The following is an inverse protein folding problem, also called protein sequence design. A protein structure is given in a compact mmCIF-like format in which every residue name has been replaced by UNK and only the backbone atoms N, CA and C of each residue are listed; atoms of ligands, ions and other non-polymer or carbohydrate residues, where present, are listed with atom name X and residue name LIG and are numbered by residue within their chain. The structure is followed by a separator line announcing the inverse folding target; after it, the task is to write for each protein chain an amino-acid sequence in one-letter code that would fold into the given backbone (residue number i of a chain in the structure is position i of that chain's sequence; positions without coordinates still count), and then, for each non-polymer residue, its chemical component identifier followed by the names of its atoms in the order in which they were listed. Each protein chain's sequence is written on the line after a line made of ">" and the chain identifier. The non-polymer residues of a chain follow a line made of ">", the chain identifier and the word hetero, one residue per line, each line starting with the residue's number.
data_IF_756386010730
#
_entry.id   IF_756386010730
#
_cell.length_a   1.000
_cell.length_b   1.000
_cell.length_c   1.000
_cell.angle_alpha   90.00
_cell.angle_beta   90.00
_cell.angle_gamma   90.00
#
_symmetry.space_group_name_H-M   'P 1'
#
loop_
_entity.id
_entity.type
_entity.pdbx_description
1 polymer ?
#
# COMPACT_ATOMS: atom_id res chain seq x y z
N UNK A 1 -24.73 7.89 23.00
CA UNK A 1 -24.25 6.73 22.93
C UNK A 1 -24.85 6.26 20.97
N UNK A 2 -23.50 5.72 20.23
CA UNK A 2 -23.49 6.17 18.98
C UNK A 2 -25.00 5.20 18.40
N UNK A 3 -25.88 5.94 17.75
CA UNK A 3 -26.81 5.53 17.11
C UNK A 3 -26.65 5.03 15.49
N UNK A 4 -25.63 5.41 14.81
CA UNK A 4 -25.03 5.13 13.83
C UNK A 4 -24.97 3.56 13.72
N UNK A 5 -25.42 2.68 12.67
CA UNK A 5 -25.50 1.55 12.16
C UNK A 5 -24.54 1.10 10.72
N UNK A 6 -23.22 0.54 10.92
CA UNK A 6 -22.79 0.02 9.77
C UNK A 6 -23.34 -0.71 8.53
N UNK A 7 -24.80 -1.31 8.88
CA UNK A 7 -25.44 -2.57 8.27
C UNK A 7 -26.39 -1.95 8.19
N UNK A 8 -27.37 -2.37 6.49
CA UNK A 8 -28.29 -1.46 6.21
C UNK A 8 -29.89 -1.59 7.09
N UNK A 9 -30.13 -0.36 7.05
CA UNK A 9 -31.33 -0.04 8.11
C UNK A 9 -32.08 -0.72 8.50
N UNK A 10 -32.70 -1.45 7.11
CA UNK A 10 -33.62 -2.78 7.11
C UNK A 10 -33.07 -3.97 8.06
N UNK A 11 -31.76 -3.94 7.92
CA UNK A 11 -31.72 -5.45 9.28
C UNK A 11 -32.15 -4.67 10.42
N UNK A 12 -31.38 -3.18 10.73
CA UNK A 12 -31.48 -2.45 12.10
C UNK A 12 -33.00 -2.88 12.62
N UNK A 13 -33.60 -2.22 11.60
CA UNK A 13 -34.66 -2.19 12.05
C UNK A 13 -35.78 -3.56 12.35
N UNK A 14 -35.27 -4.68 11.91
CA UNK A 14 -36.03 -5.71 11.89
C UNK A 14 -35.46 -6.61 13.01
N UNK A 15 -34.19 -6.28 13.57
CA UNK A 15 -33.80 -6.06 15.23
C UNK A 15 -34.43 -5.46 16.00
N UNK A 16 -34.86 -4.51 16.25
CA UNK A 16 -35.46 -3.56 16.87
C UNK A 16 -36.91 -3.99 16.92
N UNK A 17 -37.43 -4.37 15.96
CA UNK A 17 -38.91 -5.28 15.99
C UNK A 17 -38.82 -6.22 16.71
N UNK A 18 -38.10 -7.09 16.80
CA UNK A 18 -37.94 -8.23 17.25
C UNK A 18 -37.59 -8.16 18.72
N UNK A 19 -36.45 -7.40 19.28
CA UNK A 19 -35.96 -7.23 20.51
C UNK A 19 -36.04 -5.57 21.18
N UNK A 20 -37.34 -5.18 21.22
CA UNK A 20 -38.14 -4.35 21.36
C UNK A 20 -38.05 -3.33 23.10
N UNK A 21 -37.85 -4.94 23.85
CA UNK A 21 -36.96 -4.04 25.22
C UNK A 21 -35.28 -4.23 25.35
N UNK A 22 -34.77 -4.64 24.12
CA UNK A 22 -33.57 -4.66 24.54
C UNK A 22 -32.79 -3.18 23.31
N UNK A 23 -31.28 -3.05 24.15
CA UNK A 23 -30.76 -1.31 23.69
C UNK A 23 -29.90 -1.94 22.58
N UNK A 24 -30.12 -1.78 21.27
CA UNK A 24 -29.05 -1.83 20.18
C UNK A 24 -28.32 -0.70 20.02
N UNK A 25 -26.70 -1.08 19.94
CA UNK A 25 -25.77 -0.37 19.52
C UNK A 25 -24.72 -1.06 18.44
N UNK A 26 -23.90 0.27 17.86
CA UNK A 26 -23.06 -0.30 17.24
C UNK A 26 -21.94 -1.21 17.76
N UNK A 27 -21.29 -2.21 17.23
CA UNK A 27 -19.98 -2.69 17.96
C UNK A 27 -18.88 -2.82 17.01
N UNK A 28 -18.71 -2.40 15.79
CA UNK A 28 -17.95 -2.35 14.47
C UNK A 28 -16.18 -2.18 15.03
N UNK A 29 -16.12 -0.86 16.29
CA UNK A 29 -15.10 -0.97 17.17
C UNK A 29 -14.38 -2.24 17.95
N UNK A 30 -15.01 -3.58 17.96
CA UNK A 30 -14.98 -4.60 18.54
C UNK A 30 -14.01 -5.41 17.76
N UNK A 31 -14.21 -5.18 16.30
CA UNK A 31 -13.72 -6.11 15.46
C UNK A 31 -12.63 -5.08 14.64
N UNK A 32 -12.76 -4.06 14.34
CA UNK A 32 -11.24 -3.11 13.92
C UNK A 32 -11.69 -1.42 14.53
N UNK A 33 -11.67 -1.79 15.47
CA UNK A 33 -10.93 -0.63 16.38
C UNK A 33 -9.44 -0.07 16.38
N UNK A 34 -9.12 0.80 16.26
CA UNK A 34 -7.75 1.27 16.27
C UNK A 34 -7.05 0.98 17.59
N UNK A 35 -7.63 0.86 18.54
CA UNK A 35 -7.19 0.02 20.20
C UNK A 35 -7.21 -0.86 20.32
N UNK A 36 -8.21 -1.27 19.98
CA UNK A 36 -8.63 -3.03 20.91
C UNK A 36 -9.73 -3.61 20.09
N UNK A 37 -9.53 -3.27 18.29
CA UNK A 37 -10.36 -4.37 17.62
C UNK A 37 -9.58 -5.85 17.32
N UNK A 38 -10.40 -6.78 17.64
CA UNK A 38 -9.96 -8.32 17.60
C UNK A 38 -9.25 -8.76 16.29
N UNK A 39 -9.49 -7.71 15.15
CA UNK A 39 -8.74 -7.98 13.90
C UNK A 39 -7.25 -7.39 13.80
N UNK A 40 -6.75 -6.33 14.45
CA UNK A 40 -5.86 -5.46 13.68
C UNK A 40 -4.30 -5.52 14.38
N UNK A 41 -4.39 -6.74 15.15
CA UNK A 41 -3.41 -7.31 16.01
C UNK A 41 -3.11 -8.70 15.36
N UNK A 42 -1.93 -9.33 14.91
CA UNK A 42 -2.13 -10.30 14.13
C UNK A 42 -0.37 -11.08 15.01
N UNK A 43 -0.53 -12.27 15.13
CA UNK A 43 0.39 -13.62 15.83
C UNK A 43 1.37 -13.88 14.43
N UNK A 44 2.27 -14.51 14.93
CA UNK A 44 3.57 -14.80 13.85
C UNK A 44 2.27 -15.85 12.75
N UNK A 45 1.59 -17.15 13.05
CA UNK A 45 1.13 -17.20 12.34
C UNK A 45 0.39 -16.71 11.07
N UNK A 46 -0.81 -15.84 11.85
CA UNK A 46 -1.33 -14.55 10.94
C UNK A 46 -0.50 -14.21 10.14
N UNK A 47 0.56 -13.99 10.15
CA UNK A 47 1.89 -12.79 9.40
C UNK A 47 1.53 -13.56 8.80
N UNK A 48 2.07 -15.06 9.02
CA UNK A 48 2.87 -16.01 7.51
C UNK A 48 1.52 -16.38 6.67
N UNK A 49 0.54 -16.39 7.26
CA UNK A 49 -0.94 -16.38 6.36
C UNK A 49 -0.81 -15.53 5.30
N UNK A 50 -0.48 -14.30 5.64
CA UNK A 50 -0.75 -13.45 5.12
C UNK A 50 0.18 -12.36 3.97
N UNK A 51 1.62 -13.10 4.68
CA UNK A 51 2.50 -12.74 3.72
C UNK A 51 2.59 -13.32 2.23
N UNK A 52 1.51 -14.28 1.97
CA UNK A 52 1.74 -14.95 1.08
C UNK A 52 1.30 -13.99 -0.01
N UNK A 53 -0.43 -13.40 0.24
CA UNK A 53 -0.88 -12.47 -0.02
C UNK A 53 -0.25 -11.02 -0.76
N UNK A 54 0.66 -10.52 0.20
CA UNK A 54 1.93 -9.84 0.02
C UNK A 54 2.72 -9.71 -1.26
N UNK A 55 3.23 -11.39 -0.67
CA UNK A 55 3.95 -11.66 -1.65
C UNK A 55 3.56 -11.43 -3.14
N UNK A 56 2.41 -12.64 -3.13
CA UNK A 56 1.65 -12.48 -4.91
C UNK A 56 1.51 -11.64 -5.06
N UNK A 57 0.79 -9.95 -4.09
CA UNK A 57 0.24 -8.86 -4.90
C UNK A 57 1.80 -8.12 -5.77
N UNK A 58 2.90 -8.24 -4.86
CA UNK A 58 4.63 -7.36 -5.04
C UNK A 58 5.09 -8.38 -6.38
N UNK A 59 5.02 -9.54 -6.30
CA UNK A 59 5.12 -10.42 -7.80
C UNK A 59 4.57 -10.02 -8.97
N UNK A 60 3.30 -9.52 -8.66
CA UNK A 60 2.27 -9.81 -9.63
C UNK A 60 2.67 -8.08 -10.38
N UNK A 61 2.80 -7.36 -9.12
CA UNK A 61 2.70 -6.03 -10.13
C UNK A 61 4.55 -6.10 -10.89
N UNK A 62 5.30 -6.71 -10.00
CA UNK A 62 6.94 -6.38 -10.66
C UNK A 62 6.85 -7.35 -11.97
N UNK A 63 5.88 -8.11 -11.96
CA UNK A 63 5.70 -8.98 -13.45
C UNK A 63 5.21 -7.95 -14.41
N UNK A 64 3.81 -7.29 -14.21
CA UNK A 64 3.34 -6.34 -14.76
C UNK A 64 4.32 -5.46 -15.39
N UNK A 65 4.49 -4.63 -14.13
CA UNK A 65 5.61 -3.20 -14.58
C UNK A 65 7.19 -3.93 -15.82
N UNK A 66 7.33 -5.24 -15.94
CA UNK A 66 8.44 -5.47 -16.57
C UNK A 66 8.04 -6.03 -17.90
N UNK A 67 6.69 -6.26 -18.12
CA UNK A 67 5.56 -6.56 -19.11
C UNK A 67 5.63 -5.18 -19.68
N UNK A 68 5.30 -3.86 -19.47
CA UNK A 68 5.02 -2.44 -19.91
C UNK A 68 6.63 -2.41 -20.86
N UNK A 69 5.52 -2.32 -22.31
CA UNK A 69 5.95 -1.47 -22.96
C UNK A 69 5.00 -0.71 -23.89
N UNK A 70 5.55 0.16 -25.30
CA UNK A 70 4.52 1.16 -25.63
C UNK A 70 4.27 0.17 -26.90
N UNK A 71 2.87 0.58 -27.07
CA UNK A 71 2.04 -0.88 -28.19
C UNK A 71 1.35 -2.09 -27.68
N UNK A 72 1.39 -2.40 -26.27
CA UNK A 72 0.62 -3.12 -25.36
C UNK A 72 -0.28 -3.03 -24.73
N UNK A 73 -1.61 -3.74 -24.77
CA UNK A 73 -2.34 -3.12 -24.48
C UNK A 73 -2.61 -3.51 -22.90
N UNK A 74 -4.03 -2.60 -21.96
CA UNK A 74 -4.06 -2.89 -20.42
C UNK A 74 -3.93 -4.09 -20.55
N UNK A 75 -5.02 -4.85 -21.40
CA UNK A 75 -5.12 -6.52 -20.85
C UNK A 75 -4.17 -7.15 -21.41
N UNK A 76 -3.48 -6.86 -22.09
CA UNK A 76 -1.84 -8.20 -21.85
C UNK A 76 -1.06 -7.94 -20.99
N UNK A 77 -0.91 -6.93 -20.20
CA UNK A 77 -0.36 -6.16 -19.73
C UNK A 77 -1.06 -6.93 -18.22
N UNK A 78 -2.24 -6.64 -17.72
CA UNK A 78 -3.31 -6.87 -16.90
C UNK A 78 -2.85 -8.70 -16.59
N UNK A 79 -2.58 -9.39 -17.50
CA UNK A 79 -2.87 -10.62 -17.69
C UNK A 79 -1.68 -11.14 -16.24
N UNK A 80 -0.67 -10.52 -15.94
CA UNK A 80 0.23 -11.33 -14.93
C UNK A 80 -0.34 -10.73 -14.05
N UNK A 81 -1.45 -9.75 -13.22
CA UNK A 81 -2.03 -9.40 -11.94
C UNK A 81 -2.94 -10.30 -11.51
N UNK A 82 -3.58 -11.12 -12.45
CA UNK A 82 -4.43 -12.28 -12.08
C UNK A 82 -3.51 -13.78 -11.94
N UNK A 83 -3.20 -13.90 -10.69
CA UNK A 83 -1.97 -15.08 -10.02
C UNK A 83 -2.44 -16.65 -9.61
N UNK A 84 -2.60 -17.31 -9.52
CA UNK A 84 -2.63 -18.65 -8.59
C UNK A 84 -4.36 -18.75 -8.40
N UNK A 85 -4.89 -17.88 -9.34
CA UNK A 85 -6.47 -18.23 -8.66
C UNK A 85 -6.80 -17.79 -8.25
N UNK A 86 -6.44 -17.36 -7.05
CA UNK A 86 -6.47 -16.66 -6.12
C UNK A 86 -7.74 -15.17 -6.15
N UNK A 87 -8.38 -15.05 -5.54
CA UNK A 87 -9.42 -13.90 -5.62
C UNK A 87 -8.85 -12.49 -4.87
N UNK A 88 -9.12 -11.70 -6.09
CA UNK A 88 -8.57 -10.19 -5.86
C UNK A 88 -9.25 -9.40 -4.23
N UNK A 89 -8.77 -8.51 -3.77
CA UNK A 89 -9.39 -7.79 -2.54
C UNK A 89 -10.03 -6.42 -3.00
N UNK A 90 -9.09 -5.80 -4.17
CA UNK A 90 -9.38 -4.79 -5.00
C UNK A 90 -9.72 -5.18 -6.72
N UNK A 91 -10.84 -4.14 -7.29
CA UNK A 91 -10.58 -4.45 -8.70
C UNK A 91 -9.43 -4.14 -8.96
N UNK A 92 -8.82 -5.11 -10.14
CA UNK A 92 -7.08 -4.60 -10.03
C UNK A 92 -7.04 -3.50 -11.24
N UNK A 93 -6.17 -2.96 -11.55
CA UNK A 93 -5.65 -1.96 -12.21
C UNK A 93 -4.54 -1.57 -12.89
N UNK A 94 -5.13 -1.87 -14.40
CA UNK A 94 -4.03 -1.89 -15.52
C UNK A 94 -4.42 -0.54 -16.52
N UNK A 95 -3.84 0.70 -16.35
CA UNK A 95 -4.48 1.79 -17.13
C UNK A 95 -3.50 2.49 -17.45
N UNK A 96 -3.46 3.03 -19.23
CA UNK A 96 -2.28 4.08 -19.81
C UNK A 96 -3.04 5.08 -20.02
N UNK A 97 -2.66 6.54 -20.03
CA UNK A 97 -3.36 7.38 -20.31
C UNK A 97 -4.10 7.69 -19.15
N UNK A 98 -5.27 8.79 -19.39
CA UNK A 98 -6.65 9.24 -18.51
C UNK A 98 -6.88 7.51 -18.32
N UNK A 99 -7.26 7.58 -16.88
CA UNK A 99 -7.91 6.47 -15.99
C UNK A 99 -9.67 6.93 -15.99
N UNK A 100 -10.33 5.67 -15.68
CA UNK A 100 -12.04 5.56 -15.81
C UNK A 100 -12.72 6.44 -17.01
N UNK A 101 -12.63 6.33 -18.16
CA UNK A 101 -13.11 6.79 -19.06
C UNK A 101 -14.16 6.16 -19.44
N UNK A 102 -15.11 6.88 -19.77
CA UNK A 102 -16.65 5.87 -20.04
C UNK A 102 -16.99 5.30 -18.57
N UNK A 103 -16.82 5.52 -17.64
CA UNK A 103 -16.92 5.26 -16.37
C UNK A 103 -16.73 3.62 -16.21
N UNK A 104 -15.39 2.98 -17.20
CA UNK A 104 -14.57 1.89 -17.03
C UNK A 104 -13.76 2.02 -15.94
N UNK A 105 -13.64 0.87 -15.23
CA UNK A 105 -12.73 0.07 -13.71
C UNK A 105 -11.59 -1.04 -14.49
N UNK A 106 -12.00 -1.47 -15.64
CA UNK A 106 -11.03 -2.65 -16.22
C UNK A 106 -10.22 -2.40 -17.27
N UNK A 107 -9.38 -2.98 -17.49
CA UNK A 107 -8.03 -2.94 -18.33
C UNK A 107 -8.95 -2.91 -19.55
N UNK A 108 -8.51 -2.45 -20.69
CA UNK A 108 -8.95 -2.43 -21.99
C UNK A 108 -8.28 -2.93 -22.99
N UNK A 109 -8.42 -2.71 -24.34
CA UNK A 109 -7.18 -2.65 -25.73
C UNK A 109 -6.63 -1.62 -25.56
N UNK A 110 -6.94 -0.19 -25.08
CA UNK A 110 -6.08 0.54 -25.13
C UNK A 110 -4.38 -0.18 -24.63
N UNK A 111 -3.85 1.15 -25.84
CA UNK A 111 -2.38 0.46 -26.25
C UNK A 111 -1.68 1.77 -24.91
N UNK A 112 -0.29 1.30 -24.47
CA UNK A 112 0.33 2.01 -23.81
C UNK A 112 1.32 2.98 -25.21
N UNK A 113 1.43 4.56 -25.12
CA UNK A 113 1.92 5.17 -25.48
C UNK A 113 3.31 5.44 -24.61
N UNK A 114 4.11 6.19 -26.20
CA UNK A 114 5.21 6.65 -24.98
C UNK A 114 4.85 8.04 -24.23
N UNK A 115 5.46 8.44 -22.69
CA UNK A 115 4.47 9.61 -22.48
C UNK A 115 3.37 8.97 -21.44
N UNK A 116 2.75 8.49 -21.63
CA UNK A 116 1.32 7.86 -21.27
C UNK A 116 1.61 7.81 -19.70
N UNK A 117 0.57 8.34 -18.78
CA UNK A 117 0.23 8.11 -17.18
C UNK A 117 0.20 6.62 -17.28
N UNK A 118 0.75 5.78 -16.03
CA UNK A 118 0.50 4.53 -16.10
C UNK A 118 -0.23 4.27 -14.91
N UNK A 119 -1.15 3.37 -14.39
CA UNK A 119 -1.41 2.99 -12.96
C UNK A 119 -1.47 1.21 -12.87
N UNK A 120 -1.09 1.14 -12.47
CA UNK A 120 -1.21 -0.50 -11.96
C UNK A 120 -1.63 -0.54 -10.25
N UNK A 121 -2.34 -1.82 -9.93
CA UNK A 121 -2.96 -2.28 -8.64
C UNK A 121 -3.41 -3.45 -8.57
N UNK A 122 -2.88 -4.39 -7.50
CA UNK A 122 -3.45 -5.34 -7.39
C UNK A 122 -3.62 -5.79 -6.02
N UNK A 123 -4.22 -6.61 -5.49
CA UNK A 123 -4.71 -7.03 -3.98
C UNK A 123 -5.21 -8.39 -3.87
N UNK A 124 -4.69 -8.70 -2.78
CA UNK A 124 -4.92 -10.25 -2.49
C UNK A 124 -4.95 -9.99 -0.84
N UNK A 125 -5.45 -11.71 -0.14
CA UNK A 125 -5.82 -11.46 0.87
C UNK A 125 -4.13 -11.46 1.89
N UNK A 126 -4.14 -10.74 2.39
CA UNK A 126 -2.68 -9.86 3.03
C UNK A 126 -1.97 -8.81 2.49
N UNK A 127 -2.76 -8.24 1.41
CA UNK A 127 -2.14 -6.91 1.17
C UNK A 127 -2.25 -6.80 0.03
N UNK A 128 -1.65 -5.27 -0.92
CA UNK A 128 -1.82 -4.51 -1.79
C UNK A 128 -0.43 -4.04 -2.24
N UNK A 129 -0.28 -4.02 -3.71
CA UNK A 129 0.85 -3.16 -4.45
C UNK A 129 0.37 -3.13 -5.35
N UNK A 130 0.78 -1.05 -5.58
CA UNK A 130 0.34 -0.27 -6.53
C UNK A 130 1.51 0.35 -6.90
N UNK A 131 1.70 0.63 -8.62
CA UNK A 131 2.79 1.84 -9.33
C UNK A 131 1.75 2.58 -10.04
N UNK A 132 2.35 3.66 -9.86
CA UNK A 132 2.16 4.49 -11.01
C UNK A 132 3.02 5.55 -11.39
N UNK A 133 3.01 6.27 -12.55
CA UNK A 133 4.72 7.03 -13.11
C UNK A 133 3.97 7.16 -14.64
N UNK A 134 5.43 7.33 -15.32
CA UNK A 134 5.51 7.25 -16.72
C UNK A 134 5.94 6.30 -17.60
N UNK A 135 5.09 6.03 -18.66
CA UNK A 135 5.75 5.41 -19.84
C UNK A 135 6.53 6.30 -20.69
N UNK A 136 7.87 6.21 -20.23
CA UNK A 136 9.09 6.83 -20.39
C UNK A 136 10.64 5.71 -19.94
N UNK A 137 11.33 5.99 -20.70
CA UNK A 137 12.86 5.38 -20.08
C UNK A 137 13.44 6.53 -19.40
N UNK A 138 13.47 7.87 -19.74
CA UNK A 138 14.40 9.14 -19.27
C UNK A 138 13.86 10.26 -19.23
N UNK A 139 14.32 10.97 -18.28
CA UNK A 139 13.60 12.40 -18.43
C UNK A 139 12.96 13.20 -20.03
N UNK A 140 14.00 13.45 -20.85
CA UNK A 140 13.82 13.45 -22.24
C UNK A 140 12.68 13.37 -23.11
N UNK A 141 11.80 11.99 -22.54
CA UNK A 141 10.49 11.50 -23.15
C UNK A 141 9.96 11.44 -22.23
N UNK A 142 9.89 12.68 -21.38
CA UNK A 142 8.29 13.12 -20.33
C UNK A 142 7.58 14.40 -21.37
N UNK A 143 6.36 13.80 -21.07
CA UNK A 143 5.75 15.68 -21.87
C UNK A 143 6.42 16.75 -21.70
N UNK A 144 6.18 17.78 -22.41
CA UNK A 144 6.59 18.85 -22.26
C UNK A 144 5.87 19.63 -21.08
N UNK A 145 6.48 20.47 -20.70
CA UNK A 145 6.40 20.93 -18.92
C UNK A 145 6.47 20.18 -17.86
N UNK A 146 6.70 18.77 -18.05
CA UNK A 146 7.11 17.89 -16.94
C UNK A 146 8.03 17.12 -16.45
N UNK A 147 9.30 17.69 -17.66
CA UNK A 147 10.68 17.25 -17.61
C UNK A 147 10.97 16.88 -16.14
N UNK A 148 10.63 17.59 -15.08
CA UNK A 148 10.98 17.90 -13.29
C UNK A 148 10.16 17.06 -12.66
N UNK A 149 9.36 15.74 -13.64
CA UNK A 149 8.82 14.91 -12.87
C UNK A 149 9.46 14.71 -11.12
N UNK A 150 10.70 14.23 -11.82
CA UNK A 150 11.79 13.44 -10.56
C UNK A 150 11.95 14.11 -9.42
N UNK A 151 12.24 15.70 -9.24
CA UNK A 151 12.57 16.45 -8.63
C UNK A 151 11.06 16.68 -8.02
N UNK A 152 10.22 16.81 -8.49
CA UNK A 152 8.59 17.50 -8.04
C UNK A 152 7.94 16.63 -7.59
N UNK A 153 7.98 15.29 -7.94
CA UNK A 153 7.03 14.07 -7.61
C UNK A 153 7.57 12.81 -7.07
N UNK A 154 8.34 12.41 -7.96
CA UNK A 154 8.64 10.96 -7.32
C UNK A 154 10.08 10.79 -6.68
N UNK A 155 10.55 11.48 -6.78
CA UNK A 155 12.03 11.66 -5.44
C UNK A 155 11.63 12.32 -4.35
N UNK A 156 10.87 13.46 -4.19
CA UNK A 156 9.91 14.10 -2.81
C UNK A 156 9.27 13.00 -2.01
N UNK A 157 8.33 12.27 -3.00
CA UNK A 157 7.31 10.62 -2.95
C UNK A 157 8.32 9.38 -2.52
N UNK A 158 9.32 8.78 -2.70
CA UNK A 158 10.43 8.13 -2.17
C UNK A 158 10.74 8.47 -0.80
N UNK A 159 11.24 9.85 -0.94
CA UNK A 159 11.65 10.53 0.35
C UNK A 159 10.64 10.01 1.78
N UNK A 160 9.24 10.29 1.26
CA UNK A 160 8.59 10.09 2.16
C UNK A 160 8.47 8.63 2.69
N UNK A 161 8.38 7.52 1.75
CA UNK A 161 8.37 6.56 2.11
C UNK A 161 9.89 5.82 2.64
N UNK A 162 11.18 6.33 2.09
CA UNK A 162 12.16 6.22 3.27
C UNK A 162 11.83 6.75 4.48
N UNK A 163 11.94 7.56 4.68
CA UNK A 163 11.15 8.18 6.52
C UNK A 163 10.25 7.10 7.15
N UNK A 164 9.63 6.76 6.23
CA UNK A 164 8.24 6.31 7.05
C UNK A 164 9.32 4.71 7.21
N UNK A 165 9.48 4.10 6.35
CA UNK A 165 10.69 3.23 7.00
C UNK A 165 11.95 2.99 7.65
N UNK A 166 12.36 4.16 7.70
CA UNK A 166 13.79 4.48 8.76
C UNK A 166 13.09 4.83 10.35
N UNK A 167 11.66 5.39 10.38
CA UNK A 167 11.28 6.35 11.21
C UNK A 167 10.00 5.20 12.18
N UNK A 168 9.38 4.65 11.36
CA UNK A 168 8.03 3.78 11.98
C UNK A 168 8.63 2.65 12.75
N UNK A 169 7.77 2.48 14.22
CA UNK A 169 8.62 1.31 14.83
C UNK A 169 6.91 1.17 16.03
N UNK A 170 7.26 -0.39 16.57
CA UNK A 170 6.24 -0.47 17.27
C UNK A 170 6.85 0.67 18.83
N UNK A 171 5.86 0.85 19.43
CA UNK A 171 5.57 2.16 20.10
C UNK A 171 5.32 3.45 19.57
N UNK A 172 5.48 3.62 18.64
CA UNK A 172 5.41 4.93 18.04
C UNK A 172 4.01 5.67 17.69
N UNK A 173 3.77 6.55 17.86
CA UNK A 173 2.56 8.03 18.24
C UNK A 173 2.44 7.64 17.27
N UNK A 174 1.18 6.98 16.62
CA UNK A 174 -0.11 7.30 14.71
C UNK A 174 -0.18 8.67 14.32
N UNK A 175 -0.22 9.66 15.79
CA UNK A 175 0.07 11.14 15.08
C UNK A 175 1.02 11.68 14.72
N UNK A 176 2.47 11.11 15.42
CA UNK A 176 3.73 11.38 14.77
C UNK A 176 3.95 10.60 13.27
N UNK A 177 3.06 9.48 13.05
CA UNK A 177 3.59 9.14 11.39
C UNK A 177 2.88 9.85 10.32
N UNK A 178 1.89 10.16 10.94
CA UNK A 178 1.04 11.46 9.64
C UNK A 178 1.65 13.05 10.16
N UNK A 179 2.53 13.24 10.70
CA UNK A 179 3.18 14.88 11.10
C UNK A 179 4.56 14.76 10.38
N UNK A 180 5.33 13.13 10.19
CA UNK A 180 6.55 13.21 9.58
C UNK A 180 6.24 13.12 8.43
N UNK A 181 4.87 12.51 7.61
CA UNK A 181 4.64 12.52 6.10
C UNK A 181 4.38 13.92 5.85
N UNK A 182 3.29 14.87 6.74
CA UNK A 182 3.66 16.20 6.33
C UNK A 182 5.08 17.14 6.40
N UNK A 183 5.72 16.78 6.82
CA UNK A 183 6.92 17.42 7.27
C UNK A 183 7.69 17.30 6.12
N UNK A 184 7.82 15.93 5.54
CA UNK A 184 8.80 15.58 4.46
C UNK A 184 7.64 15.44 3.03
N UNK A 185 6.38 15.57 3.00
CA UNK A 185 5.33 15.50 1.64
C UNK A 185 4.41 16.48 2.28
N UNK A 186 4.41 17.67 2.26
CA UNK A 186 3.12 18.82 3.14
C UNK A 186 1.87 18.96 1.98
N UNK A 187 1.06 18.02 2.55
CA UNK A 187 -0.22 18.29 1.90
C UNK A 187 -0.69 19.51 1.52
N UNK A 188 -0.37 20.75 1.49
CA UNK A 188 -0.95 21.83 0.95
C UNK A 188 -0.05 21.86 -0.37
N UNK A 189 1.05 21.51 -0.63
CA UNK A 189 1.32 21.19 -1.47
C UNK A 189 1.67 20.00 -2.24
N UNK A 190 1.45 18.78 -1.83
CA UNK A 190 1.54 17.30 -2.44
C UNK A 190 -0.27 16.51 -2.80
N UNK A 191 -1.19 17.45 -1.76
CA UNK A 191 -2.19 17.64 -1.71
C UNK A 191 -3.12 15.90 -1.71
N UNK A 192 -2.19 14.98 -1.43
CA UNK A 192 -2.09 13.36 -0.65
C UNK A 192 -3.95 13.26 0.45
N UNK A 193 -4.71 12.70 -0.42
CA UNK A 193 -6.46 12.89 0.24
C UNK A 193 -6.61 12.19 1.69
N UNK A 194 -5.68 10.73 1.94
CA UNK A 194 -5.78 9.26 2.63
C UNK A 194 -4.87 9.77 3.27
N UNK A 195 -4.85 8.81 4.52
CA UNK A 195 -4.44 8.40 5.84
C UNK A 195 -2.96 7.89 5.11
N UNK A 196 -1.53 8.27 5.65
CA UNK A 196 -0.63 7.92 5.06
C UNK A 196 -0.32 6.95 5.84
N UNK A 197 -0.95 5.70 5.27
CA UNK A 197 -0.79 4.43 5.66
C UNK A 197 -2.19 3.98 6.52
N UNK A 198 -2.79 2.71 6.44
CA UNK A 198 -3.52 2.20 7.04
C UNK A 198 -3.18 0.52 7.60
N UNK A 199 -4.01 0.16 8.31
CA UNK A 199 -3.75 -1.14 8.68
C UNK A 199 -5.00 -1.98 7.42
N UNK A 200 -4.21 -3.22 7.11
CA UNK A 200 -4.59 -4.64 5.71
C UNK A 200 -4.67 -5.65 6.21
N UNK A 201 -5.32 -6.78 6.06
CA UNK A 201 -5.50 -8.16 6.15
C UNK A 201 -6.12 -9.15 5.58
N UNK A 202 -7.66 -9.55 5.47
CA UNK A 202 -8.50 -10.21 4.40
C UNK A 202 -8.71 -9.18 3.13
N UNK A 203 -9.05 -7.92 3.68
CA UNK A 203 -9.26 -6.60 3.05
C UNK A 203 -8.49 -5.88 2.98
N UNK A 204 -7.93 -5.02 1.70
CA UNK A 204 -6.90 -4.46 1.59
C UNK A 204 -7.17 -3.04 2.85
N UNK A 205 -8.51 -2.47 2.50
CA UNK A 205 -8.61 -1.30 3.89
C UNK A 205 -9.25 -1.51 4.70
N UNK A 206 -8.88 -1.95 6.27
CA UNK A 206 -9.62 -2.36 7.31
C UNK A 206 -9.72 -0.99 7.97
N UNK A 207 -8.76 -0.56 8.59
CA UNK A 207 -9.10 0.57 9.54
C UNK A 207 -7.26 1.50 9.62
N UNK A 208 -7.66 2.59 9.84
CA UNK A 208 -6.33 3.59 10.24
C UNK A 208 -6.34 4.15 11.62
N UNK A 209 -5.19 3.79 12.03
CA UNK A 209 -4.40 4.81 13.47
C UNK A 209 -3.89 6.03 13.26
N UNK A 210 -3.61 5.92 12.01
CA UNK A 210 -3.15 7.33 11.24
C UNK A 210 -3.30 8.80 10.79
N UNK A 211 -3.64 9.61 12.06
CA UNK A 211 -4.61 10.54 11.37
C UNK A 211 -4.11 11.99 12.14
N UNK A 212 -4.33 12.70 12.13
CA UNK A 212 -4.10 14.37 12.49
C UNK A 212 -4.60 14.19 13.96
N UNK A 213 -3.99 14.23 15.11
CA UNK A 213 -4.01 14.33 16.25
C UNK A 213 -4.71 12.52 16.72
N UNK A 214 -3.98 11.92 16.16
CA UNK A 214 -4.19 10.53 16.44
C UNK A 214 -4.09 10.26 18.17
N UNK A 215 -4.52 9.51 18.65
CA UNK A 215 -4.46 9.21 20.61
C UNK A 215 -3.73 7.83 20.56
N UNK A 216 -3.81 6.93 19.06
CA UNK A 216 -3.56 5.83 19.07
C UNK A 216 -1.68 5.63 19.32
N UNK A 217 -1.69 4.78 19.22
CA UNK A 217 0.01 4.06 19.48
C UNK A 217 0.06 3.05 18.64
N UNK A 218 0.85 2.59 17.75
CA UNK A 218 1.35 1.64 17.02
C UNK A 218 1.95 0.20 17.32
N UNK A 219 1.39 -0.83 17.25
CA UNK A 219 1.69 -2.04 18.01
C UNK A 219 2.40 -2.91 17.71
N UNK A 220 3.05 -3.92 18.43
CA UNK A 220 3.21 -5.32 17.34
C UNK A 220 2.07 -6.05 17.24
N UNK A 221 2.40 -6.97 15.88
CA UNK A 221 1.01 -7.25 15.22
C UNK A 221 0.65 -6.56 13.87
N UNK A 222 0.21 -5.55 14.26
CA UNK A 222 -0.19 -4.64 13.03
C UNK A 222 0.27 -4.68 11.70
N UNK A 223 -0.08 -5.54 10.89
CA UNK A 223 -0.15 -5.44 9.11
C UNK A 223 -0.71 -4.02 8.73
N UNK A 224 0.66 -3.34 7.81
CA UNK A 224 0.66 -1.97 7.21
C UNK A 224 0.59 -1.87 5.57
N UNK A 225 -0.33 -1.94 5.20
CA UNK A 225 -0.06 -0.75 3.49
C UNK A 225 0.78 0.52 3.81
N UNK A 226 1.72 0.56 3.37
CA UNK A 226 2.38 1.78 3.48
C UNK A 226 1.55 2.41 2.17
N UNK A 227 1.06 3.37 2.21
CA UNK A 227 0.22 3.92 1.24
C UNK A 227 -0.10 5.41 1.52
N UNK A 228 0.77 5.78 0.17
CA UNK A 228 0.52 7.57 0.54
C UNK A 228 0.62 7.99 -1.17
N UNK A 229 -0.71 8.53 -1.35
CA UNK A 229 -0.99 8.78 -2.26
C UNK A 229 -1.31 10.18 -2.43
N UNK A 230 0.01 11.37 -2.79
CA UNK A 230 0.28 12.52 -3.95
C UNK A 230 -0.25 12.88 -5.00
N UNK A 231 -1.38 13.81 -5.25
CA UNK A 231 -1.88 14.73 -6.43
C UNK A 231 -0.61 15.55 -6.44
N UNK A 232 -0.08 16.32 -7.79
CA UNK A 232 0.61 17.65 -7.84
C UNK A 232 -0.05 17.82 -9.34
N UNK A 233 -0.50 18.88 -9.58
CA UNK A 233 -1.78 18.97 -10.55
C UNK A 233 -0.52 19.60 -11.74
N UNK A 234 -0.98 18.92 -13.15
CA UNK A 234 -0.25 18.33 -14.50
C UNK A 234 0.74 17.62 -14.73
N UNK A 235 1.06 16.71 -13.24
CA UNK A 235 1.91 15.17 -13.38
C UNK A 235 0.97 14.19 -13.20
N UNK A 236 1.57 13.60 -13.51
CA UNK A 236 0.81 12.05 -13.42
C UNK A 236 1.31 11.58 -12.12
N UNK A 237 0.25 10.52 -11.19
CA UNK A 237 0.38 10.49 -9.78
C UNK A 237 2.03 9.82 -9.73
N UNK A 238 2.34 8.86 -8.64
CA UNK A 238 3.50 8.43 -8.30
C UNK A 238 2.83 7.76 -7.25
N UNK A 239 3.30 5.91 -7.14
CA UNK A 239 2.79 4.97 -6.01
C UNK A 239 3.84 3.94 -6.02
N UNK A 240 4.26 3.58 -4.72
CA UNK A 240 5.42 2.58 -4.64
C UNK A 240 4.10 1.98 -3.15
N UNK A 241 3.10 1.59 -3.33
CA UNK A 241 2.32 0.84 -1.97
C UNK A 241 2.92 -0.41 -1.82
N UNK A 242 2.94 -1.13 -0.71
CA UNK A 242 3.50 -1.71 -0.41
C UNK A 242 3.33 -2.12 0.97
N UNK A 243 3.14 -3.61 1.32
CA UNK A 243 3.18 -4.47 2.73
C UNK A 243 3.70 -5.18 3.52
N UNK A 244 3.87 -4.27 4.95
CA UNK A 244 4.67 -3.89 6.12
C UNK A 244 4.39 -5.01 6.99
N UNK A 245 4.64 -5.58 8.28
CA UNK A 245 4.34 -5.85 9.65
C UNK A 245 5.16 -5.01 10.48
N UNK A 246 4.37 -4.87 11.83
CA UNK A 246 4.88 -4.18 12.66
C UNK A 246 5.35 -5.49 13.64
N UNK A 247 6.44 -5.65 14.13
CA UNK A 247 6.48 -7.06 15.30
C UNK A 247 7.33 -6.10 16.11
N UNK A 248 7.59 -6.62 17.46
CA UNK A 248 8.35 -6.33 18.90
C UNK A 248 9.41 -7.52 18.55
N UNK A 249 10.42 -7.64 19.86
CA UNK A 249 11.36 -8.64 19.95
C UNK A 249 10.66 -9.71 19.88
N UNK A 250 9.46 -9.88 20.75
CA UNK A 250 8.97 -11.27 20.63
C UNK A 250 8.49 -11.95 19.67
N UNK A 251 8.07 -10.86 19.04
CA UNK A 251 6.99 -11.34 17.85
C UNK A 251 8.13 -11.97 16.60
N UNK A 252 9.34 -10.96 16.68
CA UNK A 252 10.36 -11.37 15.35
C UNK A 252 10.90 -12.99 15.90
N UNK A 253 10.93 -13.21 17.01
CA UNK A 253 12.04 -14.44 17.60
C UNK A 253 10.58 -15.47 17.85
N UNK A 254 9.15 -15.31 17.85
CA UNK A 254 8.54 -16.03 17.78
C UNK A 254 8.10 -16.53 16.13
N UNK A 255 8.16 -15.87 15.39
CA UNK A 255 8.34 -15.98 13.38
C UNK A 255 9.67 -16.73 13.23
N UNK A 256 11.08 -16.12 14.14
CA UNK A 256 12.15 -17.17 13.78
C UNK A 256 12.45 -18.43 14.32
N UNK A 257 11.02 -18.88 15.00
CA UNK A 257 11.24 -20.24 16.15
C UNK A 257 10.13 -21.34 14.79
N UNK A 258 9.37 -20.62 14.76
CA UNK A 258 8.07 -21.60 14.60
C UNK A 258 8.15 -20.99 12.79
N UNK A 259 8.31 -19.73 12.29
CA UNK A 259 8.06 -20.15 10.77
C UNK A 259 9.69 -19.31 10.08
N UNK A 260 10.34 -20.26 10.13
CA UNK A 260 11.66 -20.06 9.61
C UNK A 260 11.88 -19.85 8.22
N UNK A 261 11.08 -20.22 7.35
CA UNK A 261 11.60 -19.57 6.02
C UNK A 261 10.67 -18.38 5.57
N UNK A 262 9.76 -18.19 6.54
CA UNK A 262 9.19 -16.87 6.18
C UNK A 262 10.39 -15.75 6.76
N UNK A 263 10.98 -15.85 8.05
CA UNK A 263 11.72 -15.26 8.22
C UNK A 263 13.09 -14.89 7.69
N UNK A 264 13.41 -16.28 7.05
CA UNK A 264 14.68 -16.04 5.77
C UNK A 264 13.97 -14.90 4.87
N UNK A 265 12.92 -15.13 4.23
CA UNK A 265 12.06 -13.82 2.74
C UNK A 265 12.61 -12.31 3.79
N UNK A 266 11.81 -12.30 4.95
CA UNK A 266 12.20 -11.44 5.67
C UNK A 266 13.51 -10.48 5.09
N UNK A 267 14.50 -11.21 6.04
CA UNK A 267 15.76 -11.11 6.19
C UNK A 267 16.39 -10.26 4.91
N UNK A 268 15.88 -11.45 3.92
CA UNK A 268 16.58 -11.37 2.59
C UNK A 268 15.95 -10.35 1.81
N UNK A 269 14.83 -9.54 2.44
CA UNK A 269 14.38 -7.97 1.92
C UNK A 269 14.44 -7.04 2.83
N UNK A 270 14.64 -7.27 3.70
CA UNK A 270 15.54 -6.36 4.67
C UNK A 270 17.17 -6.06 4.12
N UNK A 271 17.88 -7.19 3.74
CA UNK A 271 19.08 -7.26 3.32
C UNK A 271 18.95 -6.06 1.92
N UNK A 272 17.95 -6.44 1.14
CA UNK A 272 17.98 -5.52 0.12
C UNK A 272 17.56 -4.33 0.00
N UNK A 273 16.74 -3.94 0.70
CA UNK A 273 16.50 -2.08 1.37
C UNK A 273 17.83 -1.66 2.19
N UNK A 274 18.48 -2.68 3.05
CA UNK A 274 20.25 -1.42 3.48
C UNK A 274 20.84 -1.53 2.41
N UNK A 275 21.11 -2.86 1.52
CA UNK A 275 22.18 -2.87 0.57
C UNK A 275 22.58 -2.33 -0.61
N UNK A 276 20.83 -2.23 -0.79
CA UNK A 276 20.92 -1.93 -2.22
C UNK A 276 20.13 -0.27 -2.37
N UNK A 277 19.03 -0.30 -1.50
CA UNK A 277 18.10 0.65 -1.89
C UNK A 277 18.93 1.73 -0.52
N UNK A 278 19.70 1.34 0.33
CA UNK A 278 20.66 2.59 1.44
C UNK A 278 19.56 2.87 2.63
N UNK A 279 18.33 2.08 2.04
CA UNK A 279 17.60 2.80 3.94
C UNK A 279 17.69 1.50 4.93
N UNK A 280 17.87 2.78 5.82
CA UNK A 280 17.86 2.23 7.69
C UNK A 280 16.65 1.35 7.84
N UNK A 281 16.22 0.17 7.21
CA UNK A 281 14.88 -0.09 7.58
C UNK A 281 14.67 -0.40 9.28
N UNK A 282 13.89 0.21 10.20
CA UNK A 282 14.10 0.39 11.41
C UNK A 282 13.50 -1.27 11.85
N UNK A 283 14.07 -2.51 12.59
CA UNK A 283 14.22 -3.64 13.21
C UNK A 283 12.71 -3.71 13.71
N UNK A 284 11.78 -3.24 13.65
CA UNK A 284 10.30 -3.87 14.24
C UNK A 284 9.79 -3.76 12.58
N UNK A 285 10.12 -3.52 11.59
CA UNK A 285 9.50 -3.49 10.22
C UNK A 285 9.84 -4.95 9.62
N UNK A 286 9.24 -5.40 9.63
CA UNK A 286 9.18 -6.77 8.21
C UNK A 286 8.42 -6.62 7.05
N UNK A 287 9.42 -6.24 6.01
CA UNK A 287 8.67 -6.68 4.50
C UNK A 287 7.90 -8.15 4.61
N UNK A 288 6.71 -7.41 4.35
CA UNK A 288 5.86 -8.55 3.76
C UNK A 288 5.57 -9.12 1.84
N UNK A 289 5.95 -7.24 1.30
CA UNK A 289 6.01 -7.65 0.20
C UNK A 289 7.40 -7.74 -0.27
N UNK A 290 7.57 -8.05 -1.74
CA UNK A 290 9.40 -8.28 -2.48
C UNK A 290 9.72 -6.62 -2.69
N UNK A 291 8.90 -6.06 -3.02
CA UNK A 291 8.55 -4.93 -3.76
C UNK A 291 9.35 -3.48 -2.53
N UNK A 292 9.18 -3.61 -1.27
CA UNK A 292 8.97 -2.50 -0.38
C UNK A 292 9.93 -1.57 -0.99
N UNK A 293 9.37 -0.20 -1.46
CA UNK A 293 10.23 0.36 -1.36
C UNK A 293 11.19 0.83 -2.89
N UNK A 294 10.31 -0.21 -3.73
CA UNK A 294 11.14 -0.58 -5.30
C UNK A 294 10.13 0.61 -5.54
N UNK A 295 10.86 1.73 -6.45
CA UNK A 295 10.41 3.09 -7.71
C UNK A 295 11.17 2.73 -8.45
N UNK A 296 10.71 2.83 -10.24
CA UNK A 296 11.61 3.34 -10.85
C UNK A 296 10.97 4.51 -11.45
N UNK A 297 11.78 5.82 -11.27
CA UNK A 297 11.80 6.96 -11.88
C UNK A 297 10.74 7.29 -13.08
N UNK A 298 11.02 6.36 -14.22
CA UNK A 298 10.77 6.07 -15.69
C UNK A 298 10.54 4.03 -15.81
N UNK A 299 9.13 3.85 -16.22
CA UNK A 299 8.62 2.48 -15.76
C UNK A 299 9.51 1.66 -16.76
N UNK A 300 9.65 2.56 -18.30
CA UNK A 300 10.24 1.65 -19.15
C UNK A 300 11.49 1.54 -19.22
N UNK A 301 12.43 2.50 -18.18
CA UNK A 301 13.75 1.64 -17.66
C UNK A 301 13.68 0.95 -16.97
N UNK A 302 14.10 -0.38 -16.88
CA UNK A 302 14.27 -1.52 -16.57
C UNK A 302 15.40 -1.66 -15.06
N UNK A 303 16.28 -0.95 -15.59
CA UNK A 303 17.84 -0.82 -15.43
C UNK A 303 17.60 0.47 -13.91
N UNK A 304 17.08 0.91 -14.03
CA UNK A 304 16.89 2.46 -13.36
C UNK A 304 15.83 2.16 -11.89
N UNK A 305 16.36 2.41 -10.62
CA UNK A 305 15.20 2.51 -9.18
C UNK A 305 15.83 3.50 -8.34
N UNK A 306 15.43 4.27 -7.88
CA UNK A 306 15.83 5.51 -7.02
C UNK A 306 16.50 4.07 -5.49
N UNK A 307 17.19 4.95 -5.16
CA UNK A 307 18.05 4.56 -3.90
C UNK A 307 18.14 6.16 -2.80
N UNK A 308 18.17 5.72 -1.44
CA UNK A 308 18.45 6.59 -0.71
C UNK A 308 19.91 6.95 -0.71
N UNK A 309 20.24 8.73 -0.79
CA UNK A 309 21.90 9.00 -0.97
C UNK A 309 21.82 9.56 0.30
#
# INVERSE_FOLDING_TARGET
>A
MKTLFDIPHFIVKAIQDCAKDATLISASSVMIGNEMGARILNNANEVAHYEFGASLSSTSILNAMNQIAVGKSEMEIAGELARLGQPHTVISIMATGERFQYANLYPTNKKVRLGDKISLTCGFKGGLSSRAGYAVSEAKELPDDQEDYVERVSGPYFNAVVKWLETVKVGYPAADVYQMVEDVLPKERYHWHLNPGHLTADEEWMSSPVYPNSPHTLKSGMIFQIDIIPSVKGYAGVSAEECVALADASLRETIRRDYPELHERIEERRRYLREVLQIDIHEDILPLSNTVAYLRPYLLNKELAFVNE
#
